data_IF_412495604207
#
_entry.id   IF_412495604207
#
_cell.length_a   1.000
_cell.length_b   1.000
_cell.length_c   1.000
_cell.angle_alpha   90.00
_cell.angle_beta   90.00
_cell.angle_gamma   90.00
#
_symmetry.space_group_name_H-M   'P 1'
#
loop_
_entity.id
_entity.type
_entity.pdbx_description
1 polymer ?
#
# COMPACT_ATOMS: atom_id res chain seq x y z
N UNK A 1 25.20 7.11 -20.82
CA UNK A 1 24.10 7.41 -20.17
C UNK A 1 23.54 6.58 -19.06
N UNK A 2 22.90 6.47 -17.57
CA UNK A 2 23.08 6.01 -16.63
C UNK A 2 23.07 4.70 -16.39
N UNK A 3 24.16 3.32 -16.37
CA UNK A 3 23.67 2.07 -15.76
C UNK A 3 23.35 1.92 -14.75
N UNK A 4 22.80 2.82 -14.09
CA UNK A 4 22.55 2.65 -12.50
C UNK A 4 20.92 2.56 -12.16
N UNK A 5 20.67 2.24 -11.23
CA UNK A 5 19.73 1.38 -10.95
C UNK A 5 18.52 2.76 -10.29
N UNK A 6 17.63 3.03 -10.75
CA UNK A 6 16.39 3.80 -10.41
C UNK A 6 16.25 4.48 -8.65
N UNK A 7 16.61 5.85 -8.98
CA UNK A 7 16.62 6.12 -6.81
C UNK A 7 15.59 5.16 -6.11
N UNK A 8 14.46 4.75 -6.67
CA UNK A 8 13.17 4.34 -5.36
C UNK A 8 13.90 2.47 -5.71
N UNK A 9 15.25 2.38 -6.52
CA UNK A 9 15.03 0.82 -6.41
C UNK A 9 16.46 0.32 -5.66
N UNK A 10 17.20 1.54 -5.51
CA UNK A 10 18.61 1.60 -5.18
C UNK A 10 18.71 1.49 -3.34
N UNK A 11 17.57 1.22 -2.61
CA UNK A 11 17.09 0.70 -1.51
C UNK A 11 17.02 -0.91 -1.11
N UNK A 12 16.98 -1.55 -2.52
CA UNK A 12 16.51 -2.40 -2.85
C UNK A 12 17.65 -3.30 -3.55
N UNK A 13 18.73 -2.68 -3.64
CA UNK A 13 20.09 -3.18 -4.43
C UNK A 13 20.21 -4.70 -3.95
N UNK A 14 20.29 -5.14 -3.37
CA UNK A 14 20.73 -6.09 -2.48
C UNK A 14 19.77 -7.72 -2.64
N UNK A 15 18.96 -7.01 -3.05
CA UNK A 15 17.93 -8.10 -3.52
C UNK A 15 17.88 -8.90 -5.20
N UNK A 16 18.29 -7.33 -5.87
CA UNK A 16 18.32 -6.91 -6.85
C UNK A 16 19.46 -8.00 -7.99
N UNK A 17 19.37 -9.03 -8.66
CA UNK A 17 20.51 -9.08 -9.43
C UNK A 17 20.93 -8.04 -10.85
N UNK A 18 22.16 -7.36 -10.74
CA UNK A 18 22.51 -5.96 -11.45
C UNK A 18 22.65 -6.31 -12.98
N UNK A 19 23.00 -8.01 -12.98
CA UNK A 19 23.44 -8.71 -14.49
C UNK A 19 22.45 -8.89 -15.06
N UNK A 20 21.16 -9.55 -14.39
CA UNK A 20 20.27 -10.31 -15.13
C UNK A 20 18.85 -8.99 -15.26
N UNK A 21 19.22 -7.74 -14.23
CA UNK A 21 18.38 -6.64 -14.47
C UNK A 21 18.72 -6.29 -16.04
N UNK A 22 19.70 -6.02 -16.24
CA UNK A 22 19.96 -5.02 -17.69
C UNK A 22 20.09 -6.28 -19.06
N UNK A 23 19.24 -7.81 -18.67
CA UNK A 23 19.30 -8.48 -19.47
C UNK A 23 17.45 -8.77 -19.74
N UNK A 24 17.12 -8.03 -20.57
CA UNK A 24 15.69 -7.54 -21.15
C UNK A 24 14.70 -9.33 -21.71
N UNK A 25 15.43 -9.83 -21.70
CA UNK A 25 14.90 -11.76 -21.98
C UNK A 25 15.05 -12.85 -20.90
N UNK A 26 14.57 -11.94 -19.31
CA UNK A 26 14.45 -12.39 -18.51
C UNK A 26 13.01 -12.82 -18.08
N UNK A 27 13.08 -14.15 -18.05
CA UNK A 27 12.07 -15.41 -17.71
C UNK A 27 11.81 -16.05 -16.59
N UNK A 28 11.05 -15.32 -15.51
CA UNK A 28 11.05 -15.63 -14.34
C UNK A 28 10.12 -17.08 -14.08
N UNK A 29 9.65 -17.63 -14.92
CA UNK A 29 9.18 -19.04 -15.13
C UNK A 29 10.07 -19.89 -15.09
N UNK A 30 11.49 -19.86 -15.68
CA UNK A 30 11.99 -20.83 -15.39
C UNK A 30 12.15 -21.73 -14.06
N UNK A 31 12.15 -23.11 -14.12
CA UNK A 31 12.49 -24.15 -12.99
C UNK A 31 13.39 -23.70 -12.13
N UNK A 32 14.30 -23.23 -12.44
CA UNK A 32 15.47 -22.71 -11.36
C UNK A 32 15.53 -21.33 -11.45
N UNK A 33 14.43 -20.92 -11.39
CA UNK A 33 14.56 -19.06 -10.78
C UNK A 33 14.43 -18.69 -9.04
N UNK A 34 14.86 -18.61 -8.74
CA UNK A 34 15.37 -18.49 -7.55
C UNK A 34 15.03 -16.65 -6.68
N UNK A 35 14.61 -16.56 -6.06
CA UNK A 35 14.62 -15.67 -5.54
C UNK A 35 15.12 -14.50 -5.60
N UNK A 36 16.26 -14.43 -6.17
CA UNK A 36 17.16 -12.71 -6.58
C UNK A 36 16.21 -12.77 -7.94
N UNK A 37 16.13 -13.94 -8.64
CA UNK A 37 15.35 -13.52 -10.32
C UNK A 37 14.38 -12.97 -9.85
N UNK A 38 13.32 -13.32 -9.56
CA UNK A 38 11.91 -12.83 -9.08
C UNK A 38 11.89 -11.56 -8.69
N UNK A 39 13.25 -11.43 -7.66
CA UNK A 39 13.22 -9.91 -7.41
C UNK A 39 13.39 -9.07 -8.16
N UNK A 40 14.73 -9.39 -9.10
CA UNK A 40 15.25 -8.73 -10.34
C UNK A 40 13.96 -8.63 -11.39
N UNK A 41 12.80 -9.76 -11.73
CA UNK A 41 12.12 -9.18 -12.61
C UNK A 41 11.28 -8.19 -12.30
N UNK A 42 10.58 -8.26 -11.27
CA UNK A 42 9.82 -6.98 -10.12
C UNK A 42 10.58 -5.88 -10.72
N UNK A 43 11.68 -5.45 -10.18
CA UNK A 43 12.33 -4.36 -10.34
C UNK A 43 12.70 -4.17 -11.41
N UNK A 44 12.64 -4.55 -12.91
CA UNK A 44 12.94 -4.36 -14.11
C UNK A 44 11.17 -3.99 -14.61
N UNK A 45 9.95 -4.56 -14.15
CA UNK A 45 8.74 -4.49 -14.37
C UNK A 45 8.41 -2.76 -13.82
N UNK A 46 9.10 -2.75 -12.37
CA UNK A 46 8.67 -1.52 -12.11
C UNK A 46 9.51 -0.12 -12.42
N UNK A 47 10.87 0.08 -12.93
CA UNK A 47 12.00 0.42 -13.57
C UNK A 47 10.99 0.96 -14.99
N UNK A 48 11.07 -0.11 -15.79
CA UNK A 48 10.09 0.09 -16.92
C UNK A 48 8.80 0.97 -17.03
N UNK A 49 7.83 0.55 -16.07
CA UNK A 49 6.66 1.49 -15.67
C UNK A 49 6.73 2.39 -15.12
N UNK A 50 7.76 3.23 -14.68
CA UNK A 50 7.85 4.60 -14.28
C UNK A 50 8.70 5.07 -15.35
N UNK A 51 8.76 4.54 -16.58
CA UNK A 51 9.30 4.95 -17.57
C UNK A 51 8.10 5.23 -19.18
N UNK A 52 7.20 4.49 -18.80
CA UNK A 52 6.20 4.59 -20.04
C UNK A 52 5.17 5.38 -19.18
N UNK A 53 5.37 5.73 -17.51
CA UNK A 53 3.80 6.66 -16.89
C UNK A 53 2.84 6.18 -17.48
N UNK A 54 2.14 5.42 -17.48
CA UNK A 54 1.10 4.75 -17.57
C UNK A 54 0.35 4.26 -16.22
N UNK A 55 -1.12 4.54 -16.46
CA UNK A 55 -1.82 5.00 -14.97
C UNK A 55 -3.17 3.94 -15.39
N UNK A 56 -3.93 3.54 -14.29
CA UNK A 56 -4.88 2.63 -14.12
C UNK A 56 -5.25 1.94 -15.13
N UNK A 57 -6.07 1.61 -15.83
CA UNK A 57 -6.39 0.55 -16.46
C UNK A 57 -5.19 0.22 -17.69
N UNK A 58 -4.42 0.80 -17.89
CA UNK A 58 -3.60 0.59 -18.80
C UNK A 58 -2.50 0.13 -17.66
N UNK A 59 -1.84 0.32 -16.58
CA UNK A 59 -0.70 0.14 -15.76
C UNK A 59 -1.94 -1.12 -15.80
N UNK A 60 -2.82 -1.58 -15.30
CA UNK A 60 -3.78 -2.99 -14.77
C UNK A 60 -3.32 -4.09 -16.14
N UNK A 61 -3.78 -3.66 -17.38
CA UNK A 61 -3.74 -4.85 -18.52
C UNK A 61 -1.93 -5.01 -18.74
N UNK A 62 -0.91 -3.91 -18.18
CA UNK A 62 0.83 -4.39 -18.16
C UNK A 62 0.62 -5.58 -17.31
N UNK A 63 -0.01 -5.22 -16.12
CA UNK A 63 0.97 -6.00 -14.91
C UNK A 63 0.37 -7.37 -14.89
N UNK A 64 -1.23 -7.84 -15.49
CA UNK A 64 -2.03 -8.91 -15.75
C UNK A 64 -0.81 -9.19 -17.04
N UNK A 65 -0.56 -8.96 -17.71
CA UNK A 65 0.10 -9.50 -19.28
C UNK A 65 1.63 -9.87 -18.64
N UNK A 66 2.42 -9.28 -17.88
CA UNK A 66 3.54 -9.75 -17.75
C UNK A 66 3.78 -10.06 -16.08
N UNK A 67 2.80 -10.59 -15.41
CA UNK A 67 2.76 -11.51 -14.10
C UNK A 67 1.60 -12.95 -14.53
N UNK A 68 0.84 -12.49 -15.81
CA UNK A 68 0.08 -13.94 -15.95
C UNK A 68 0.12 -15.38 -16.19
N UNK A 69 1.91 -15.55 -16.21
CA UNK A 69 2.35 -16.81 -15.32
C UNK A 69 2.68 -17.16 -13.97
N UNK A 70 2.48 -15.95 -12.83
CA UNK A 70 2.93 -16.30 -11.70
C UNK A 70 1.83 -17.16 -10.88
N UNK A 71 2.69 -17.76 -10.11
CA UNK A 71 1.90 -18.24 -9.21
C UNK A 71 2.23 -17.18 -7.76
N UNK A 72 1.10 -17.99 -6.75
CA UNK A 72 1.26 -17.17 -5.69
C UNK A 72 2.75 -17.70 -4.96
N UNK A 73 2.97 -18.76 -5.19
CA UNK A 73 4.09 -19.52 -4.74
C UNK A 73 5.29 -19.07 -5.29
N UNK A 74 5.39 -18.15 -6.25
CA UNK A 74 6.67 -17.56 -6.65
C UNK A 74 6.35 -16.10 -6.09
N UNK A 75 5.38 -15.61 -6.02
CA UNK A 75 5.11 -14.07 -5.49
C UNK A 75 5.51 -14.47 -3.78
N UNK A 76 5.61 -15.65 -3.24
CA UNK A 76 5.65 -16.38 -1.82
C UNK A 76 7.52 -16.40 -1.16
N UNK A 77 8.17 -16.75 -2.37
CA UNK A 77 9.57 -16.79 -2.42
C UNK A 77 10.05 -15.30 -2.55
N UNK A 78 9.25 -14.13 -2.76
CA UNK A 78 9.78 -12.98 -2.61
C UNK A 78 9.85 -12.14 -1.70
N UNK A 79 10.76 -11.22 -1.15
CA UNK A 79 10.76 -10.40 0.31
C UNK A 79 9.14 -9.80 -0.30
N UNK A 80 8.91 -9.43 1.66
CA UNK A 80 8.20 -8.76 1.59
C UNK A 80 8.22 -7.58 0.95
N UNK A 81 9.21 -6.73 1.51
CA UNK A 81 9.22 -5.34 1.29
C UNK A 81 9.78 -4.95 -0.42
N UNK A 82 9.79 -6.19 -1.03
CA UNK A 82 9.80 -6.22 -2.97
C UNK A 82 8.23 -6.23 -3.31
N UNK A 83 7.28 -7.23 -3.03
CA UNK A 83 5.71 -7.10 -3.18
C UNK A 83 5.34 -5.60 -2.43
N UNK A 84 5.57 -5.26 -1.24
CA UNK A 84 4.92 -3.88 -0.79
C UNK A 84 5.58 -2.80 -1.93
N UNK A 85 6.88 -2.73 -2.63
CA UNK A 85 6.95 -1.97 -3.54
C UNK A 85 6.38 -2.12 -4.49
N UNK A 86 6.17 -3.29 -5.04
CA UNK A 86 5.30 -3.69 -6.50
C UNK A 86 3.80 -3.16 -5.92
N UNK A 87 3.39 -3.27 -4.78
CA UNK A 87 2.05 -3.38 -4.46
C UNK A 87 1.76 -1.18 -4.44
N UNK A 88 2.35 -0.93 -3.86
CA UNK A 88 2.21 0.89 -3.65
C UNK A 88 2.38 1.25 -5.50
N UNK A 89 3.43 0.98 -5.72
CA UNK A 89 3.56 1.39 -7.20
C UNK A 89 2.42 1.33 -7.94
N UNK A 90 2.00 0.31 -8.00
CA UNK A 90 0.33 -0.32 -8.48
C UNK A 90 -0.61 0.31 -8.04
N UNK A 91 -0.79 0.72 -7.12
CA UNK A 91 -2.13 1.64 -6.27
C UNK A 91 -1.46 3.04 -6.68
N UNK A 92 -0.78 3.42 -6.54
CA UNK A 92 -0.46 5.04 -6.39
C UNK A 92 -0.52 5.47 -7.69
N UNK A 93 -0.47 3.91 -8.77
CA UNK A 93 -0.88 4.73 -10.26
C UNK A 93 -2.58 4.17 -10.37
N UNK A 94 -2.93 4.25 -9.47
CA UNK A 94 -4.41 3.72 -9.95
C UNK A 94 -5.05 2.49 -9.94
N UNK A 95 -4.02 1.05 -10.12
CA UNK A 95 -4.45 0.00 -9.84
C UNK A 95 -4.92 -0.12 -8.89
N UNK A 96 -6.09 -0.86 -7.94
CA UNK A 96 -6.75 -1.19 -7.19
C UNK A 96 -5.88 -2.50 -6.77
N UNK A 97 -6.01 -2.32 -5.45
CA UNK A 97 -5.29 -4.20 -4.55
C UNK A 97 -6.23 -3.80 -3.56
N UNK A 98 -6.88 -4.85 -2.78
CA UNK A 98 -7.79 -5.05 -1.85
C UNK A 98 -6.44 -4.45 -0.44
N UNK A 99 -7.15 -4.28 0.54
CA UNK A 99 -6.35 -3.87 2.18
C UNK A 99 -7.02 -4.78 2.90
N UNK A 100 -7.67 -5.81 2.55
CA UNK A 100 -7.78 -7.13 3.06
C UNK A 100 -6.90 -7.93 4.03
N UNK A 101 -6.86 -9.20 4.89
CA UNK A 101 -6.60 -9.44 5.75
C UNK A 101 -5.56 -10.61 5.50
N UNK A 102 -5.75 -10.82 3.89
CA UNK A 102 -5.26 -11.73 3.27
C UNK A 102 -3.66 -12.30 3.05
N UNK A 103 -3.06 -12.57 3.03
CA UNK A 103 -1.69 -12.39 2.58
C UNK A 103 -1.27 -11.42 1.05
N UNK A 104 0.17 -11.05 0.91
CA UNK A 104 -0.22 -10.52 -0.31
C UNK A 104 0.33 -10.71 -1.65
N UNK A 105 0.94 -11.49 -1.24
CA UNK A 105 1.10 -12.77 -2.30
C UNK A 105 -0.44 -12.87 -3.15
N UNK A 106 -1.15 -13.55 -2.14
CA UNK A 106 -2.77 -14.02 -2.63
C UNK A 106 -3.45 -12.92 -3.48
N UNK A 107 -3.35 -11.30 -2.57
CA UNK A 107 -4.15 -10.49 -3.47
C UNK A 107 -3.59 -10.15 -4.71
N UNK A 108 -2.45 -9.92 -4.87
CA UNK A 108 -1.77 -9.72 -6.08
C UNK A 108 -1.89 -10.42 -7.07
N UNK A 109 -1.56 -11.70 -7.11
CA UNK A 109 -2.22 -12.64 -8.06
C UNK A 109 -3.98 -12.96 -8.44
N UNK A 110 -4.94 -12.22 -7.26
CA UNK A 110 -6.11 -12.27 -7.69
C UNK A 110 -6.52 -11.38 -8.49
N UNK A 111 -5.76 -10.29 -8.33
CA UNK A 111 -5.24 -8.96 -9.23
C UNK A 111 -5.29 -9.22 -10.68
N UNK A 112 -3.75 -9.87 -10.82
CA UNK A 112 -3.54 -10.78 -12.39
C UNK A 112 -4.86 -11.64 -12.97
N UNK A 113 -5.19 -12.27 -12.37
CA UNK A 113 -6.77 -12.87 -12.51
C UNK A 113 -7.84 -12.64 -12.59
N UNK A 114 -8.13 -11.48 -12.47
CA UNK A 114 -9.44 -10.30 -12.55
C UNK A 114 -9.29 -10.05 -14.03
N UNK A 115 -10.98 -10.39 -14.51
CA UNK A 115 -11.51 -10.51 -15.64
C UNK A 115 -11.64 -8.76 -16.31
N UNK A 116 -12.01 -7.95 -15.25
CA UNK A 116 -12.31 -6.52 -15.68
C UNK A 116 -11.17 -5.64 -14.63
N UNK A 117 -11.40 -4.49 -14.70
CA UNK A 117 -10.90 -3.70 -13.92
C UNK A 117 -11.44 -3.23 -12.89
N UNK A 118 -11.01 -2.97 -11.33
CA UNK A 118 -11.54 -2.81 -10.36
C UNK A 118 -11.80 -0.85 -10.45
N UNK A 119 -13.39 -0.57 -10.92
CA UNK A 119 -13.03 0.57 -10.34
C UNK A 119 -13.58 1.26 -9.21
N UNK A 120 -12.23 2.35 -8.61
CA UNK A 120 -12.35 2.39 -7.16
C UNK A 120 -13.21 3.45 -6.45
N UNK A 121 -14.05 2.78 -5.65
CA UNK A 121 -14.98 3.60 -4.35
C UNK A 121 -14.27 4.81 -4.24
N UNK A 122 -15.63 5.87 -3.30
CA UNK A 122 -14.63 7.27 -2.87
C UNK A 122 -14.34 6.45 -1.63
N UNK A 123 -14.97 5.66 -0.86
CA UNK A 123 -14.33 4.85 0.63
C UNK A 123 -12.73 4.72 0.59
N UNK A 124 -12.78 3.87 -0.90
CA UNK A 124 -11.30 3.11 -0.95
C UNK A 124 -9.97 4.21 -1.70
N UNK A 125 -10.90 5.27 -2.32
CA UNK A 125 -9.62 6.50 -2.46
C UNK A 125 -9.65 7.31 -1.12
N UNK A 126 -10.33 7.52 0.06
CA UNK A 126 -10.29 7.75 1.63
C UNK A 126 -9.40 7.60 2.08
N UNK A 127 -9.64 5.74 2.20
CA UNK A 127 -8.50 4.73 2.85
C UNK A 127 -7.55 4.61 2.02
N UNK A 128 -7.03 5.10 0.71
CA UNK A 128 -5.76 5.09 -0.16
C UNK A 128 -5.27 6.17 0.41
N UNK A 129 -6.02 7.21 0.42
CA UNK A 129 -5.44 8.60 0.68
C UNK A 129 -4.88 8.82 2.47
N UNK A 130 -5.74 8.10 3.27
CA UNK A 130 -5.39 8.04 4.93
C UNK A 130 -4.37 7.16 5.12
N UNK A 131 -4.55 6.09 4.50
CA UNK A 131 -3.02 5.09 5.29
C UNK A 131 -2.14 4.67 3.93
N UNK A 132 -2.80 4.98 2.55
CA UNK A 132 -1.63 4.45 1.81
C UNK A 132 -0.60 5.34 1.07
N UNK A 133 -0.57 6.23 1.77
CA UNK A 133 0.30 7.38 1.33
C UNK A 133 0.12 7.97 -0.39
N UNK A 134 -1.32 8.58 -0.38
CA UNK A 134 -2.01 8.99 -1.91
C UNK A 134 -1.84 8.03 -3.24
N UNK A 135 -2.27 9.06 -3.46
CA UNK A 135 -2.15 8.34 -5.29
C UNK A 135 -0.91 9.68 -5.85
N UNK A 136 -0.34 8.95 -7.00
CA UNK A 136 0.59 9.94 -7.83
C UNK A 136 0.38 10.80 -8.86
N UNK A 137 1.22 12.13 -8.75
CA UNK A 137 0.48 13.04 -9.29
C UNK A 137 0.02 12.66 -10.54
N UNK A 138 0.37 11.40 -11.60
CA UNK A 138 -0.19 11.15 -12.61
C UNK A 138 -1.37 10.67 -12.64
N UNK A 139 -1.68 10.00 -12.03
CA UNK A 139 -3.00 9.73 -11.22
C UNK A 139 -4.21 10.46 -10.86
N UNK A 140 -5.63 10.80 -11.50
CA UNK A 140 -6.71 11.55 -10.67
C UNK A 140 -7.57 10.35 -10.49
N UNK A 141 -7.61 10.13 -9.12
CA UNK A 141 -8.90 9.33 -8.95
C UNK A 141 -10.42 9.69 -9.17
N UNK A 142 -11.35 8.79 -9.61
CA UNK A 142 -12.24 9.52 -10.23
C UNK A 142 -13.02 10.09 -8.48
N UNK A 143 -12.95 11.64 -8.42
CA UNK A 143 -13.80 12.52 -7.37
C UNK A 143 -15.37 11.71 -8.23
N UNK A 144 -15.95 11.72 -6.93
CA UNK A 144 -17.45 11.68 -6.18
C UNK A 144 -17.85 12.80 -6.80
N UNK A 145 -18.54 13.28 -7.79
CA UNK A 145 -18.88 15.11 -7.94
C UNK A 145 -19.51 15.49 -6.92
N UNK A 146 -19.13 16.00 -5.96
CA UNK A 146 -19.54 16.94 -5.00
C UNK A 146 -19.11 18.76 -5.64
N UNK A 147 -19.25 19.30 -6.74
CA UNK A 147 -19.20 20.69 -7.14
C UNK A 147 -19.92 21.52 -5.81
N UNK A 148 -18.87 21.92 -4.60
CA UNK A 148 -19.21 23.09 -3.85
C UNK A 148 -17.56 23.20 -3.36
N UNK A 149 -17.23 24.15 -3.78
CA UNK A 149 -16.13 25.87 -2.89
C UNK A 149 -14.75 25.43 -3.00
N UNK A 150 -13.98 25.38 -4.21
CA UNK A 150 -12.76 26.22 -4.39
C UNK A 150 -13.01 27.59 -4.90
N UNK A 151 -13.80 28.40 -4.04
CA UNK A 151 -13.43 30.26 -4.21
C UNK A 151 -11.99 30.51 -4.10
N UNK A 152 -11.57 30.22 -5.17
CA UNK A 152 -10.50 31.06 -4.91
C UNK A 152 -10.06 32.42 -4.12
N UNK A 153 -9.19 32.49 -2.82
CA UNK A 153 -8.82 33.66 -2.75
C UNK A 153 -7.81 33.54 -1.77
N UNK A 154 -6.56 33.88 -2.35
CA UNK A 154 -5.70 34.01 -1.74
C UNK A 154 -4.73 35.63 -2.79
N UNK A 155 -4.73 35.83 -2.93
CA UNK A 155 -4.30 37.39 -3.05
C UNK A 155 -4.85 38.88 -2.48
N UNK A 156 -4.55 38.91 -1.21
CA UNK A 156 -4.70 40.40 -0.79
C UNK A 156 -3.91 40.25 0.06
N UNK A 157 -2.43 41.13 -0.61
CA UNK A 157 -1.78 42.21 0.86
C UNK A 157 -2.35 42.99 1.55
N UNK A 158 -1.18 42.88 2.86
CA UNK A 158 -1.18 43.95 3.44
C UNK A 158 -2.39 44.87 3.97
N UNK A 159 -2.85 45.06 4.95
CA UNK A 159 -3.21 46.13 5.83
C UNK A 159 -3.38 46.04 7.47
N UNK A 160 -1.94 46.53 7.77
CA UNK A 160 -2.03 47.35 9.24
C UNK A 160 -3.14 48.10 9.56
N UNK A 161 -3.55 47.54 10.82
CA UNK A 161 -3.82 48.88 12.20
C UNK A 161 -4.82 48.35 13.09
N UNK A 162 -4.43 48.55 14.27
CA UNK A 162 -4.79 48.87 15.58
C UNK A 162 -5.81 48.13 16.18
N UNK A 163 -5.32 47.59 17.07
CA UNK A 163 -5.61 46.98 18.54
C UNK A 163 -7.22 47.60 18.88
N UNK A 164 -7.87 46.59 19.47
CA UNK A 164 -8.58 47.56 20.65
C UNK A 164 -8.80 46.26 21.47
N UNK A 165 -8.66 46.63 23.17
CA UNK A 165 -8.07 45.34 24.18
C UNK A 165 -9.98 45.55 24.62
N UNK A 166 -10.43 44.25 24.86
CA UNK A 166 -10.96 44.00 26.21
C UNK A 166 -10.79 43.09 27.02
N UNK A 167 -10.41 43.18 28.14
CA UNK A 167 -10.34 42.22 29.35
C UNK A 167 -11.47 41.69 29.93
N UNK A 168 -11.70 40.35 29.95
CA UNK A 168 -12.45 39.59 30.89
C UNK A 168 -11.62 38.60 31.99
N UNK A 169 -11.43 38.47 33.11
CA UNK A 169 -10.89 37.54 33.84
C UNK A 169 -11.88 36.66 34.23
N UNK A 170 -11.99 35.25 34.23
CA UNK A 170 -12.60 34.61 35.25
C UNK A 170 -11.87 33.55 35.74
N UNK A 171 -10.72 33.26 37.17
CA UNK A 171 -10.12 31.82 37.64
C UNK A 171 -11.31 31.05 37.63
N UNK A 172 -11.91 29.88 37.76
CA UNK A 172 -12.47 29.03 38.53
C UNK A 172 -11.82 27.47 38.30
N UNK A 173 -10.62 26.99 39.55
CA UNK A 173 -10.27 25.61 39.72
C UNK A 173 -11.73 24.76 39.57
N UNK A 174 -11.59 23.69 39.46
CA UNK A 174 -12.25 22.55 40.43
C UNK A 174 -11.63 21.18 40.33
N UNK A 175 -10.73 21.29 41.17
CA UNK A 175 -10.28 20.11 41.56
C UNK A 175 -11.53 18.87 41.48
N UNK A 176 -11.25 17.35 41.34
CA UNK A 176 -11.69 16.16 42.27
C UNK A 176 -11.45 15.02 41.35
N UNK A 177 -10.55 14.26 42.59
CA UNK A 177 -9.71 13.12 42.47
C UNK A 177 -11.33 12.11 42.61
N UNK A 178 -11.01 11.32 42.03
CA UNK A 178 -11.88 10.00 42.63
C UNK A 178 -11.28 8.43 42.31
N UNK A 179 -11.02 7.73 43.49
CA UNK A 179 -10.01 6.53 43.52
C UNK A 179 -10.38 5.17 43.35
N UNK A 180 -10.01 4.39 43.06
CA UNK A 180 -9.61 2.53 43.20
C UNK A 180 -11.01 2.20 42.45
N UNK A 181 -10.83 0.64 41.81
CA UNK A 181 -9.59 -0.25 41.72
C UNK A 181 -10.67 -1.40 42.38
N UNK A 182 -10.19 -2.84 42.14
CA UNK A 182 -10.66 -3.37 41.23
C UNK A 182 -11.53 -4.91 41.60
N UNK A 183 -11.34 -5.69 40.59
CA UNK A 183 -12.20 -6.86 41.32
C UNK A 183 -11.89 -8.36 40.77
N UNK A 184 -11.39 -9.15 41.83
CA UNK A 184 -10.24 -10.40 41.15
C UNK A 184 -11.57 -11.91 41.13
N UNK A 185 -11.08 -12.53 40.56
CA UNK A 185 -11.03 -14.19 40.93
C UNK A 185 -12.66 -14.75 40.78
N UNK A 186 -12.45 -15.78 40.12
CA UNK A 186 -12.66 -17.67 40.48
C UNK A 186 -13.16 -18.31 39.51
N UNK A 187 -11.98 -18.78 38.98
CA UNK A 187 -11.39 -20.43 39.59
C UNK A 187 -12.55 -21.02 39.15
N UNK A 188 -12.94 -22.71 38.39
CA UNK A 188 -12.22 -23.44 38.58
C UNK A 188 -12.35 -24.67 37.90
N UNK A 189 -11.51 -25.08 36.66
CA UNK A 189 -10.63 -26.28 36.46
C UNK A 189 -11.81 -27.91 36.64
N UNK A 190 -11.74 -28.78 35.93
CA UNK A 190 -12.18 -30.10 36.10
C UNK A 190 -11.37 -30.89 35.28
N UNK A 191 -10.56 -31.88 35.70
CA UNK A 191 -9.62 -32.60 34.42
C UNK A 191 -10.29 -34.07 33.99
N UNK A 192 -9.60 -34.66 33.07
CA UNK A 192 -9.55 -35.95 33.13
C UNK A 192 -10.53 -37.29 32.85
N UNK A 193 -10.47 -37.92 31.93
CA UNK A 193 -10.24 -39.25 31.75
C UNK A 193 -10.42 -40.00 30.62
N UNK A 194 -9.49 -40.52 29.72
CA UNK A 194 -9.09 -41.66 29.48
C UNK A 194 -10.40 -42.67 29.08
N UNK A 195 -10.33 -43.64 27.97
CA UNK A 195 -9.71 -44.84 27.51
C UNK A 195 -10.18 -45.68 26.55
N UNK A 196 -9.61 -46.52 25.58
CA UNK A 196 -10.08 -47.64 24.95
C UNK A 196 -10.20 -47.46 23.70
N UNK A 197 -9.65 -48.09 22.02
CA UNK A 197 -8.97 -49.31 21.85
C UNK A 197 -10.65 -49.90 21.11
N UNK A 198 -9.83 -50.93 20.38
CA UNK A 198 -10.78 -51.86 19.41
C UNK A 198 -11.42 -50.75 17.94
N UNK A 199 -11.43 -51.15 16.77
CA UNK A 199 -11.11 -52.65 16.06
C UNK A 199 -10.01 -52.45 14.84
#
# INVERSE_FOLDING_TARGET
MADELPHVLQKYKKYIDLTLFKNDDLDPTTPDANAKTLHTYIAQRLAWYAEIEYTAGRLWELYKEDFKSWTVEMMDKCKADMLYLLRDFLVKNGVFIPRDNRRLAIRLIDVVNEIEDHEWTQEEIEIQMRRGGGFSSSYIPPTSYQASNYKTNINSESKVFSSQKVDVTCSGQLTTQSQRQPNEKQSSQFQHLTTKEQD
#
